data_IF_276461344056
#
_entry.id   IF_276461344056
#
_cell.length_a   1.000
_cell.length_b   1.000
_cell.length_c   1.000
_cell.angle_alpha   90.00
_cell.angle_beta   90.00
_cell.angle_gamma   90.00
#
_symmetry.space_group_name_H-M   'P 1'
#
loop_
_entity.id
_entity.type
_entity.pdbx_description
1 polymer ?
#
# COMPACT_ATOMS: atom_id res chain seq x y z
N UNK A 1 3.12 -15.73 -53.03
CA UNK A 1 2.10 -16.16 -51.73
C UNK A 1 1.27 -14.82 -51.35
N UNK A 2 0.26 -15.03 -52.07
CA UNK A 2 -0.83 -13.86 -51.92
C UNK A 2 -1.57 -14.11 -50.18
N UNK A 3 -1.38 -13.29 -49.23
CA UNK A 3 -2.10 -13.24 -48.21
C UNK A 3 -3.65 -12.60 -48.64
N UNK A 4 -4.98 -13.61 -48.55
CA UNK A 4 -6.19 -13.00 -48.49
C UNK A 4 -6.18 -11.80 -48.17
N UNK A 5 -7.25 -11.11 -48.11
CA UNK A 5 -7.56 -9.53 -47.91
C UNK A 5 -8.71 -9.93 -46.07
N UNK A 6 -9.61 -11.27 -46.99
CA UNK A 6 -10.28 -11.27 -45.63
C UNK A 6 -9.80 -12.21 -44.07
N UNK A 7 -8.15 -12.69 -44.44
CA UNK A 7 -7.65 -13.04 -43.15
C UNK A 7 -6.94 -11.93 -42.96
N UNK A 8 -6.83 -10.70 -43.14
CA UNK A 8 -6.43 -9.35 -42.71
C UNK A 8 -7.58 -8.86 -41.76
N UNK A 9 -8.88 -8.97 -42.74
CA UNK A 9 -9.97 -8.49 -41.90
C UNK A 9 -10.63 -9.17 -40.71
N UNK A 10 -10.45 -10.72 -40.60
CA UNK A 10 -10.97 -11.57 -39.38
C UNK A 10 -8.97 -11.28 -38.39
N UNK A 11 -8.52 -11.13 -39.16
CA UNK A 11 -7.23 -11.17 -38.18
C UNK A 11 -7.43 -9.80 -36.90
N UNK A 12 -7.89 -8.69 -37.60
CA UNK A 12 -8.57 -7.17 -37.25
C UNK A 12 -9.74 -7.30 -36.33
N UNK A 13 -10.14 -7.90 -36.89
CA UNK A 13 -11.82 -8.09 -36.09
C UNK A 13 -11.77 -8.76 -34.75
N UNK A 14 -10.81 -10.27 -34.55
CA UNK A 14 -10.41 -10.56 -33.64
C UNK A 14 -9.74 -9.88 -32.51
N UNK A 15 -8.51 -9.67 -33.15
CA UNK A 15 -7.98 -8.32 -31.90
C UNK A 15 -8.56 -7.07 -31.43
N UNK A 16 -9.77 -6.36 -32.49
CA UNK A 16 -10.57 -5.41 -31.50
C UNK A 16 -11.41 -6.14 -30.14
N UNK A 17 -11.93 -7.20 -29.93
CA UNK A 17 -12.88 -8.26 -28.88
C UNK A 17 -11.61 -8.40 -27.61
N UNK A 18 -10.25 -8.76 -28.00
CA UNK A 18 -9.23 -8.92 -26.76
C UNK A 18 -9.19 -7.47 -25.94
N UNK A 19 -9.36 -6.22 -26.48
CA UNK A 19 -8.94 -5.14 -25.83
C UNK A 19 -9.89 -4.97 -24.47
N UNK A 20 -11.16 -5.59 -24.80
CA UNK A 20 -12.42 -5.29 -23.80
C UNK A 20 -11.98 -6.42 -22.68
N UNK A 21 -10.83 -7.20 -22.50
CA UNK A 21 -10.43 -8.39 -21.26
C UNK A 21 -10.05 -7.73 -20.21
N UNK A 22 -9.80 -6.28 -20.09
CA UNK A 22 -9.27 -5.75 -18.68
C UNK A 22 -10.31 -4.68 -18.69
N UNK A 23 -11.14 -5.16 -17.09
CA UNK A 23 -12.67 -4.57 -16.44
C UNK A 23 -11.58 -3.44 -15.78
N UNK A 24 -12.18 -2.28 -16.08
CA UNK A 24 -11.21 -1.53 -15.32
C UNK A 24 -12.26 -1.30 -13.70
N UNK A 25 -11.47 -0.83 -12.94
CA UNK A 25 -12.26 -0.87 -11.41
C UNK A 25 -12.87 0.14 -11.12
N UNK A 26 -14.17 -0.31 -11.04
CA UNK A 26 -15.35 0.66 -11.03
C UNK A 26 -15.98 1.51 -9.65
N UNK A 27 -15.20 0.50 -8.79
CA UNK A 27 -14.55 1.21 -7.75
C UNK A 27 -13.62 2.11 -7.26
N UNK A 28 -14.23 3.67 -7.33
CA UNK A 28 -13.15 4.20 -6.39
C UNK A 28 -13.53 4.32 -5.17
N UNK A 29 -12.08 3.77 -4.38
CA UNK A 29 -12.44 4.04 -2.99
C UNK A 29 -11.90 5.75 -2.17
N UNK A 30 -12.51 6.23 -1.60
CA UNK A 30 -11.96 8.03 -1.64
C UNK A 30 -10.83 7.75 -0.37
N UNK A 31 -10.25 8.42 -0.70
CA UNK A 31 -8.71 8.48 0.18
C UNK A 31 -8.89 8.35 1.68
N UNK A 32 -8.23 7.75 2.42
CA UNK A 32 -8.40 7.89 3.96
C UNK A 32 -8.26 9.07 4.37
N UNK A 33 -9.34 8.93 5.56
CA UNK A 33 -9.25 10.02 6.46
C UNK A 33 -8.64 10.38 7.78
N UNK A 34 -7.94 11.02 8.25
CA UNK A 34 -7.33 11.14 9.85
C UNK A 34 -8.53 11.26 10.64
N UNK A 35 -8.71 10.14 11.49
CA UNK A 35 -9.64 10.26 12.73
C UNK A 35 -8.84 9.82 14.35
N UNK A 36 -9.67 9.93 15.32
CA UNK A 36 -9.47 9.16 16.75
C UNK A 36 -9.60 8.14 16.74
N UNK A 37 -8.96 6.59 17.22
CA UNK A 37 -9.69 5.25 17.57
C UNK A 37 -10.33 5.02 17.86
N UNK A 38 -10.79 6.27 18.83
CA UNK A 38 -12.24 5.68 19.51
C UNK A 38 -13.26 5.98 18.52
N UNK A 39 -13.30 7.41 17.55
CA UNK A 39 -14.30 7.65 16.67
C UNK A 39 -14.22 6.44 15.57
N UNK A 40 -13.55 5.14 15.14
CA UNK A 40 -13.57 3.72 14.62
C UNK A 40 -13.66 2.68 15.45
N UNK A 41 -13.78 2.79 16.70
CA UNK A 41 -14.28 1.72 17.40
C UNK A 41 -12.88 1.01 18.21
N UNK A 42 -12.06 1.92 17.99
CA UNK A 42 -10.58 1.34 18.47
C UNK A 42 -9.75 2.25 19.53
N UNK A 43 -9.21 1.09 20.81
CA UNK A 43 -8.50 2.06 21.95
C UNK A 43 -7.19 2.75 21.56
N UNK A 44 -7.30 3.68 22.02
CA UNK A 44 -5.78 4.39 21.87
C UNK A 44 -5.01 3.69 22.65
N UNK A 45 -5.33 3.39 23.93
CA UNK A 45 -4.77 2.62 25.10
C UNK A 45 -4.14 1.20 24.68
N UNK A 46 -4.90 0.22 23.94
CA UNK A 46 -4.33 -0.56 23.03
C UNK A 46 -3.04 -0.84 21.74
N UNK A 47 -3.76 0.63 21.28
CA UNK A 47 -3.06 1.04 19.93
C UNK A 47 -1.42 1.43 20.68
N UNK A 48 -0.96 2.11 21.55
CA UNK A 48 -0.39 2.14 22.40
C UNK A 48 0.67 1.45 22.52
N UNK A 49 0.35 -0.18 22.67
CA UNK A 49 1.22 -0.95 22.95
C UNK A 49 2.25 -1.11 21.74
N UNK A 50 1.59 -0.79 20.45
CA UNK A 50 2.64 -1.00 18.90
C UNK A 50 3.57 0.08 19.26
N UNK A 51 3.64 1.36 20.23
CA UNK A 51 4.52 1.96 20.23
C UNK A 51 5.98 1.35 20.77
N UNK A 52 5.40 1.04 22.08
CA UNK A 52 6.26 0.38 23.32
C UNK A 52 6.82 -0.84 22.35
N UNK A 53 6.33 -1.42 21.34
CA UNK A 53 7.01 -2.76 20.74
C UNK A 53 8.00 -1.82 19.51
N UNK A 54 7.09 -0.88 19.18
CA UNK A 54 8.10 -0.83 17.95
C UNK A 54 9.69 0.03 18.54
N UNK A 55 9.34 1.21 19.65
CA UNK A 55 10.88 1.40 20.07
C UNK A 55 11.79 0.86 20.64
N UNK A 56 11.22 -0.61 21.68
CA UNK A 56 11.75 -2.04 21.89
C UNK A 56 12.63 -2.53 20.88
N UNK A 57 12.11 -2.53 19.64
CA UNK A 57 12.71 -3.13 18.39
C UNK A 57 13.77 -2.39 17.42
N UNK A 58 13.50 -1.36 18.23
CA UNK A 58 14.68 -0.23 17.36
C UNK A 58 15.49 0.14 18.41
N UNK A 59 15.14 0.12 19.92
CA UNK A 59 16.22 0.56 20.70
C UNK A 59 17.07 -0.72 21.03
N UNK A 60 16.28 -2.07 20.71
CA UNK A 60 17.46 -3.65 20.88
C UNK A 60 17.92 -3.78 19.57
N UNK A 61 18.05 -2.93 18.66
CA UNK A 61 18.94 -2.81 17.12
C UNK A 61 18.52 -4.08 16.45
N UNK A 62 17.04 -4.46 16.48
CA UNK A 62 16.75 -5.47 16.23
C UNK A 62 16.22 -5.39 14.85
N UNK A 63 15.46 -3.84 14.23
CA UNK A 63 15.19 -3.02 13.46
C UNK A 63 15.52 -2.02 13.34
N UNK A 64 16.55 -1.31 11.98
CA UNK A 64 16.77 0.65 11.88
C UNK A 64 15.61 1.18 12.11
N UNK A 65 14.45 0.84 11.71
CA UNK A 65 13.40 1.69 12.17
C UNK A 65 12.18 0.95 11.52
N UNK A 66 10.64 1.57 11.48
CA UNK A 66 9.80 0.71 10.88
C UNK A 66 8.79 2.11 10.79
N UNK A 67 8.13 1.77 10.21
CA UNK A 67 6.38 2.54 9.85
C UNK A 67 5.34 1.87 10.20
N UNK A 68 4.30 2.21 10.81
CA UNK A 68 3.03 1.07 11.40
C UNK A 68 1.98 2.47 11.13
N UNK A 69 0.87 1.59 9.98
CA UNK A 69 -0.60 1.85 10.15
C UNK A 69 -1.37 1.01 10.37
N UNK A 70 -2.52 1.89 10.85
CA UNK A 70 -3.57 1.34 11.02
C UNK A 70 -4.97 1.97 10.61
N UNK A 71 -5.73 0.96 9.88
CA UNK A 71 -6.92 2.31 9.85
C UNK A 71 -8.00 1.16 9.54
N UNK A 72 -9.26 2.14 9.88
CA UNK A 72 -10.62 1.16 10.18
C UNK A 72 -11.56 2.31 9.56
N UNK A 73 -12.71 1.63 9.16
CA UNK A 73 -13.65 2.51 8.34
C UNK A 73 -13.30 3.67 7.50
N UNK A 74 -12.32 3.39 7.10
CA UNK A 74 -11.78 4.09 5.75
C UNK A 74 -11.13 5.73 6.64
N UNK A 75 -10.58 5.29 8.11
CA UNK A 75 -9.95 6.18 8.80
C UNK A 75 -8.37 5.53 8.99
N UNK A 76 -7.69 6.40 9.20
CA UNK A 76 -6.47 6.34 9.64
C UNK A 76 -6.36 6.92 11.04
N UNK A 77 -6.01 5.37 12.13
CA UNK A 77 -6.49 5.90 13.57
C UNK A 77 -5.46 5.89 13.87
N UNK A 78 -4.41 5.50 13.37
CA UNK A 78 -3.04 5.05 14.11
C UNK A 78 -1.78 5.34 12.84
N UNK A 79 -0.76 6.22 12.98
CA UNK A 79 0.35 6.12 11.74
C UNK A 79 1.55 7.00 12.62
N UNK A 80 2.54 6.09 12.32
CA UNK A 80 3.74 6.87 13.10
C UNK A 80 4.80 5.74 12.49
N UNK A 81 6.31 6.73 12.47
CA UNK A 81 7.50 6.19 12.12
C UNK A 81 8.36 6.03 13.49
N UNK A 82 9.39 5.32 13.18
CA UNK A 82 9.88 4.98 14.31
C UNK A 82 11.40 4.84 14.12
N UNK A 83 12.42 5.28 15.09
CA UNK A 83 14.22 4.64 14.38
C UNK A 83 14.57 5.36 12.86
N UNK A 84 15.28 4.87 12.22
CA UNK A 84 16.36 5.67 11.14
C UNK A 84 16.36 4.88 9.76
N UNK A 85 16.07 5.60 8.85
CA UNK A 85 15.74 5.37 7.32
C UNK A 85 16.82 4.43 6.98
N UNK A 86 18.10 4.79 7.29
CA UNK A 86 19.25 4.43 6.73
C UNK A 86 20.29 3.91 7.67
N UNK A 87 21.46 3.56 7.23
CA UNK A 87 22.65 3.34 7.80
C UNK A 87 23.75 4.65 8.49
N UNK A 88 23.57 5.69 8.20
CA UNK A 88 23.40 6.98 8.17
C UNK A 88 22.86 7.18 9.62
N UNK A 89 21.77 7.21 9.78
CA UNK A 89 21.22 7.25 10.95
C UNK A 89 19.98 8.83 10.17
N UNK A 90 19.67 8.49 9.31
CA UNK A 90 18.39 9.77 9.02
C UNK A 90 17.48 9.15 9.45
N UNK A 91 16.82 10.26 10.52
CA UNK A 91 15.81 9.99 10.61
C UNK A 91 14.03 9.21 9.96
N UNK A 92 13.45 8.02 10.38
CA UNK A 92 12.45 7.51 9.84
C UNK A 92 10.85 8.25 9.15
N UNK A 93 10.41 8.95 7.92
CA UNK A 93 9.41 8.92 7.89
C UNK A 93 8.37 8.65 7.34
N UNK A 94 7.15 8.84 7.78
CA UNK A 94 5.73 7.93 7.33
C UNK A 94 5.92 8.00 5.65
N UNK A 95 6.16 8.93 5.09
CA UNK A 95 5.91 9.26 3.83
C UNK A 95 7.77 8.42 3.04
N UNK A 96 8.39 8.06 3.47
CA UNK A 96 9.49 6.81 2.64
C UNK A 96 9.30 6.33 2.25
N UNK A 97 9.96 5.81 1.14
CA UNK A 97 9.39 5.30 0.29
C UNK A 97 10.21 3.73 0.74
N UNK A 98 9.55 2.72 0.55
CA UNK A 98 9.71 1.19 0.55
C UNK A 98 9.96 0.25 -0.43
N UNK A 99 11.09 -0.58 -0.38
CA UNK A 99 10.92 -1.94 -1.17
C UNK A 99 10.17 -2.88 -0.57
N UNK A 100 8.96 -3.09 -1.01
CA UNK A 100 8.00 -3.83 -0.70
C UNK A 100 7.74 -5.55 -0.84
N UNK A 101 8.90 -5.73 -2.10
CA UNK A 101 9.09 -7.03 -2.40
C UNK A 101 7.71 -7.90 -2.73
N UNK A 102 7.40 -8.89 -2.03
CA UNK A 102 6.32 -9.74 -2.40
C UNK A 102 5.24 -8.77 -2.02
N UNK A 103 4.97 -8.27 -1.59
CA UNK A 103 3.89 -7.12 -1.40
C UNK A 103 3.00 -6.16 -2.40
N UNK A 104 3.92 -6.55 -3.63
CA UNK A 104 4.01 -6.09 -5.25
C UNK A 104 2.33 -6.76 -5.50
N UNK A 105 1.88 -8.18 -4.90
CA UNK A 105 1.13 -8.96 -5.83
C UNK A 105 -0.21 -8.73 -4.48
#
# INVERSE_FOLDING_TARGET
MKISPYLILCVLYVNTFAVFGQTQSINSSPPLAEATPESAGMSSERLARIDAMAGKLVDEGNLPGMVALVARDGKIVYLKSFGAANAEGEPLRTDHIFRIASQTK
#
